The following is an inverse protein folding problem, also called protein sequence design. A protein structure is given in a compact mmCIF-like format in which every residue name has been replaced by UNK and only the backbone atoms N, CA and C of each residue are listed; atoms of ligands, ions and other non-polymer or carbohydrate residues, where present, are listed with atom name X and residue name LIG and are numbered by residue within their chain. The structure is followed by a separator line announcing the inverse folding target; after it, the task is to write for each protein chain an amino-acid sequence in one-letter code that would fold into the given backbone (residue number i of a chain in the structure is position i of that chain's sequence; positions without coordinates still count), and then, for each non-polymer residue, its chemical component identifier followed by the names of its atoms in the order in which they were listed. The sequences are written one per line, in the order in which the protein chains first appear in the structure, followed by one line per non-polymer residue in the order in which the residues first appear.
data_IF_657871402045
#
_entry.id   IF_657871402045
#
_cell.length_a   1.000
_cell.length_b   1.000
_cell.length_c   1.000
_cell.angle_alpha   90.00
_cell.angle_beta   90.00
_cell.angle_gamma   90.00
#
_symmetry.space_group_name_H-M   'P 1'
#
loop_
_entity.id
_entity.type
_entity.pdbx_description
1 polymer ?
#
# COMPACT_ATOMS: atom_id res chain seq x y z
N UNK A 1 0.96 9.78 36.83
CA UNK A 1 0.01 10.06 35.63
C UNK A 1 -0.64 9.15 35.12
N UNK A 2 -1.78 8.84 35.24
CA UNK A 2 -2.74 7.53 35.40
C UNK A 2 -2.80 7.23 33.54
N UNK A 3 -2.21 5.87 33.15
CA UNK A 3 -2.53 5.25 31.74
C UNK A 3 -4.34 5.16 31.76
N UNK A 4 -5.13 4.93 32.53
CA UNK A 4 -5.90 4.71 32.28
C UNK A 4 -7.14 5.82 32.02
N UNK A 5 -6.96 6.91 32.56
CA UNK A 5 -7.49 7.96 31.83
C UNK A 5 -7.13 8.35 30.11
N UNK A 6 -6.01 7.79 29.55
CA UNK A 6 -5.31 8.46 28.18
C UNK A 6 -5.92 6.93 27.56
N UNK A 7 -6.96 6.46 28.03
CA UNK A 7 -7.70 5.30 27.15
C UNK A 7 -9.22 6.13 26.77
N UNK A 8 -9.77 6.81 28.00
CA UNK A 8 -10.92 6.90 27.87
C UNK A 8 -11.47 8.38 26.83
N UNK A 9 -10.02 8.65 26.83
CA UNK A 9 -10.05 10.31 25.84
C UNK A 9 -9.91 10.34 24.23
N UNK A 10 -9.75 8.84 24.09
CA UNK A 10 -9.01 8.38 23.16
C UNK A 10 -10.68 8.99 21.47
N UNK A 11 -10.71 9.43 20.92
CA UNK A 11 -11.97 9.78 19.47
C UNK A 11 -11.86 8.02 19.37
N UNK A 12 -13.20 7.78 19.33
CA UNK A 12 -13.56 6.24 18.90
C UNK A 12 -13.89 6.30 17.07
N UNK A 13 -12.70 5.89 16.38
CA UNK A 13 -12.76 5.85 15.50
C UNK A 13 -14.09 5.33 14.57
N UNK A 14 -14.55 5.68 13.85
CA UNK A 14 -15.74 5.23 13.07
C UNK A 14 -15.15 4.37 12.07
N UNK A 15 -15.59 3.29 12.25
CA UNK A 15 -14.94 2.07 11.72
C UNK A 15 -15.58 1.71 10.29
N UNK A 16 -17.00 2.42 10.20
CA UNK A 16 -17.34 1.93 8.79
C UNK A 16 -16.78 2.92 8.06
N UNK A 17 -16.56 4.21 8.38
CA UNK A 17 -15.79 5.51 8.03
C UNK A 17 -14.68 4.59 7.26
N UNK A 18 -13.77 4.21 8.33
CA UNK A 18 -12.28 3.84 7.89
C UNK A 18 -12.62 2.23 7.22
N UNK A 19 -13.50 1.99 6.93
CA UNK A 19 -13.42 0.45 6.09
C UNK A 19 -13.60 0.87 4.87
N UNK A 20 -14.73 1.98 4.22
CA UNK A 20 -14.41 2.41 3.16
C UNK A 20 -13.69 3.24 2.89
N UNK A 21 -13.01 3.92 3.16
CA UNK A 21 -11.62 4.97 3.02
C UNK A 21 -10.36 3.81 2.63
N UNK A 22 -10.39 3.01 3.20
CA UNK A 22 -9.49 1.71 3.17
C UNK A 22 -9.67 0.89 1.90
N UNK A 23 -11.49 0.88 1.45
CA UNK A 23 -11.52 0.13 0.69
C UNK A 23 -11.26 0.94 -0.59
N UNK A 24 -11.80 2.14 -0.71
CA UNK A 24 -11.56 3.39 -1.80
C UNK A 24 -10.00 3.37 -2.65
N UNK A 25 -9.14 3.39 -1.35
CA UNK A 25 -7.70 3.48 -1.01
C UNK A 25 -7.22 2.38 -2.60
N UNK A 26 -7.33 0.87 -1.55
CA UNK A 26 -6.86 -0.31 -2.44
C UNK A 26 -7.30 -0.32 -3.54
N UNK A 27 -8.67 -0.10 -3.85
CA UNK A 27 -9.26 0.19 -5.48
C UNK A 27 -8.13 1.27 -6.43
N UNK A 28 -7.77 2.35 -5.77
CA UNK A 28 -7.16 2.90 -6.48
C UNK A 28 -5.71 2.89 -6.99
N UNK A 29 -4.78 2.15 -6.12
CA UNK A 29 -3.11 2.08 -5.95
C UNK A 29 -3.04 0.41 -6.26
N UNK A 30 -4.03 -0.44 -6.14
CA UNK A 30 -4.13 -1.91 -6.75
C UNK A 30 -4.58 -2.07 -8.04
N UNK A 31 -3.52 -0.96 -8.93
CA UNK A 31 -3.77 -1.37 -10.53
C UNK A 31 -2.17 -1.59 -11.19
N UNK A 32 -2.36 -2.40 -11.72
CA UNK A 32 -0.68 -3.35 -12.33
C UNK A 32 0.05 -2.05 -12.97
N UNK A 33 -0.42 -0.99 -13.58
CA UNK A 33 0.50 0.15 -13.71
C UNK A 33 0.77 1.16 -12.98
N UNK A 34 0.11 1.19 -12.15
CA UNK A 34 0.48 2.01 -10.86
C UNK A 34 1.42 1.26 -9.92
N UNK A 35 1.37 -0.43 -9.16
CA UNK A 35 1.92 -0.57 -8.84
C UNK A 35 3.18 -0.76 -9.75
N UNK A 36 3.06 -1.07 -10.64
CA UNK A 36 4.82 -1.28 -11.54
C UNK A 36 5.25 0.32 -11.64
N UNK A 37 5.29 1.28 -11.59
CA UNK A 37 5.54 2.80 -11.28
C UNK A 37 5.66 2.88 -9.95
N UNK A 38 5.27 2.70 -9.12
CA UNK A 38 5.57 2.42 -7.22
C UNK A 38 6.80 1.28 -7.33
N UNK A 39 6.54 0.32 -7.63
CA UNK A 39 8.18 -0.68 -7.78
C UNK A 39 9.53 0.00 -8.62
N UNK A 40 8.77 0.69 -9.89
CA UNK A 40 9.88 1.72 -10.39
C UNK A 40 10.66 2.89 -10.07
N UNK A 41 9.78 3.35 -8.69
CA UNK A 41 10.43 4.30 -8.03
C UNK A 41 11.33 3.54 -6.57
N UNK A 42 11.21 2.06 -6.75
CA UNK A 42 12.08 1.74 -5.50
C UNK A 42 10.98 1.56 -4.23
N UNK A 43 10.13 1.82 -4.55
CA UNK A 43 8.74 1.64 -3.22
C UNK A 43 8.34 0.31 -3.06
N UNK A 44 8.60 -0.02 -1.48
CA UNK A 44 8.52 -1.73 -1.41
C UNK A 44 6.51 -1.73 -1.41
N UNK A 45 6.37 -3.12 -1.85
CA UNK A 45 5.04 -3.48 -2.45
C UNK A 45 3.91 -3.05 -1.58
N UNK A 46 3.21 -2.80 -1.74
CA UNK A 46 1.75 -1.93 -0.96
C UNK A 46 1.39 -3.15 -0.36
N UNK A 47 1.40 -3.42 1.39
CA UNK A 47 0.63 -4.41 1.86
C UNK A 47 -0.75 -4.44 1.76
N UNK A 48 -1.35 -3.48 1.34
CA UNK A 48 -3.09 -3.46 1.17
C UNK A 48 -3.35 -3.74 -0.40
N UNK A 49 -2.47 -4.28 -0.90
CA UNK A 49 -3.09 -4.92 -2.26
C UNK A 49 -2.72 -6.58 -1.93
N UNK A 50 -2.23 -6.78 -0.74
CA UNK A 50 -1.47 -8.24 -0.38
C UNK A 50 -2.96 -9.20 -0.79
N UNK A 51 -3.81 -8.85 -0.25
CA UNK A 51 -5.50 -9.61 -0.57
C UNK A 51 -6.27 -8.80 -1.60
N UNK A 52 -6.15 -8.47 -2.45
CA UNK A 52 -6.72 -8.10 -3.89
C UNK A 52 -6.68 -9.36 -4.34
N UNK A 53 -7.50 -9.51 -5.21
CA UNK A 53 -8.35 -10.96 -6.05
C UNK A 53 -7.17 -11.17 -6.80
N UNK A 54 -6.33 -10.18 -7.52
CA UNK A 54 -5.38 -10.07 -8.63
C UNK A 54 -4.10 -10.01 -7.63
N UNK A 55 -3.96 -10.13 -6.57
CA UNK A 55 -2.60 -10.19 -5.88
C UNK A 55 -1.38 -10.67 -6.51
N UNK A 56 -1.32 -11.32 -7.16
CA UNK A 56 -0.17 -11.80 -7.79
C UNK A 56 0.13 -11.70 -8.96
N UNK A 57 -1.44 -10.64 -10.13
CA UNK A 57 -0.55 -10.30 -10.74
C UNK A 57 -0.11 -8.90 -10.59
N UNK A 58 -0.72 -8.10 -9.51
CA UNK A 58 0.13 -7.09 -8.59
C UNK A 58 1.50 -7.18 -8.66
N UNK A 59 1.97 -8.20 -7.21
CA UNK A 59 3.04 -8.22 -7.43
C UNK A 59 4.18 -8.69 -8.36
N UNK A 60 3.39 -9.42 -9.80
CA UNK A 60 4.48 -9.82 -11.19
C UNK A 60 4.76 -8.16 -11.14
N UNK A 61 3.71 -6.78 -11.86
CA UNK A 61 4.10 -6.11 -12.00
C UNK A 61 5.34 -4.83 -11.42
N UNK A 62 4.82 -5.14 -10.34
CA UNK A 62 5.70 -4.28 -8.91
C UNK A 62 6.85 -4.70 -9.64
N UNK A 63 7.37 -6.12 -8.95
CA UNK A 63 8.38 -6.79 -9.26
C UNK A 63 9.45 -6.70 -10.58
N UNK A 64 8.58 -6.40 -11.74
CA UNK A 64 8.80 -5.71 -12.91
C UNK A 64 9.72 -4.64 -12.88
N UNK A 65 8.99 -3.76 -12.27
CA UNK A 65 8.97 -2.10 -12.38
C UNK A 65 10.83 -1.92 -11.32
N UNK A 66 10.26 -2.72 -10.08
CA UNK A 66 11.74 -2.52 -9.36
C UNK A 66 12.91 -2.89 -9.78
N UNK A 67 13.13 -4.47 -10.70
CA UNK A 67 13.80 -4.92 -11.48
C UNK A 67 14.63 -3.82 -12.21
N UNK A 68 13.67 -3.45 -12.93
CA UNK A 68 14.06 -2.58 -13.86
C UNK A 68 13.96 -0.73 -13.08
N UNK A 69 13.79 -0.21 -12.46
CA UNK A 69 14.58 0.84 -11.92
C UNK A 69 15.87 0.33 -11.02
N UNK A 70 15.85 -0.86 -10.64
CA UNK A 70 17.02 -1.01 -9.83
C UNK A 70 18.45 -0.97 -10.82
N UNK A 71 18.30 -1.46 -12.06
CA UNK A 71 18.56 -1.58 -13.14
C UNK A 71 19.31 -0.28 -14.00
N UNK A 72 18.43 0.82 -13.38
CA UNK A 72 18.50 1.98 -14.37
C UNK A 72 19.40 2.34 -13.66
N UNK A 73 19.37 2.55 -12.21
CA UNK A 73 19.73 3.12 -10.88
C UNK A 73 21.60 2.93 -10.99
N UNK A 74 21.50 1.61 -11.44
CA UNK A 74 23.35 0.83 -11.38
C UNK A 74 24.35 1.33 -12.34
N UNK A 75 22.97 2.29 -13.71
CA UNK A 75 23.59 2.21 -15.28
C UNK A 75 24.34 3.92 -15.21
N UNK A 76 23.96 4.58 -13.74
CA UNK A 76 24.16 6.14 -13.92
C UNK A 76 25.09 6.26 -12.96
#
# INVERSE_FOLDING_TARGET
MNPLLLILTIPKVDRRAYLSGYKDGQEKICQENFVYAWGLAGRIFPASCDTAENATALRTAWKQGMDEGTKASRLN
#
